data_IF_945972045005
#
_entry.id   IF_945972045005
#
_cell.length_a   1.000
_cell.length_b   1.000
_cell.length_c   1.000
_cell.angle_alpha   90.00
_cell.angle_beta   90.00
_cell.angle_gamma   90.00
#
_symmetry.space_group_name_H-M   'P 1'
#
loop_
_entity.id
_entity.type
_entity.pdbx_description
1 polymer ?
#
# COMPACT_ATOMS: atom_id res chain seq x y z
N UNK A 1 -34.29 -10.86 44.05
CA UNK A 1 -34.27 -10.55 42.89
C UNK A 1 -33.79 -10.90 42.01
N UNK A 2 -33.91 -11.29 41.16
CA UNK A 2 -32.58 -12.22 39.87
C UNK A 2 -32.22 -10.43 39.25
N UNK A 3 -30.84 -10.42 39.20
CA UNK A 3 -30.29 -9.21 38.32
C UNK A 3 -30.40 -10.03 36.78
N UNK A 4 -30.93 -9.46 35.86
CA UNK A 4 -30.74 -9.82 34.41
C UNK A 4 -29.76 -9.31 33.58
N UNK A 5 -28.93 -9.45 33.68
CA UNK A 5 -27.79 -9.53 32.96
C UNK A 5 -28.28 -9.32 31.53
N UNK A 6 -28.48 -8.17 31.02
CA UNK A 6 -28.40 -8.05 29.47
C UNK A 6 -27.72 -8.17 28.61
N UNK A 7 -27.12 -9.05 28.36
CA UNK A 7 -25.94 -9.22 27.10
C UNK A 7 -26.30 -8.60 26.13
N UNK A 8 -25.85 -7.78 25.37
CA UNK A 8 -25.82 -6.50 24.49
C UNK A 8 -24.92 -6.94 23.95
N UNK A 9 -25.16 -8.69 23.11
CA UNK A 9 -24.60 -8.95 21.75
C UNK A 9 -24.34 -7.57 20.87
N UNK A 10 -23.37 -6.71 21.18
CA UNK A 10 -23.29 -6.21 19.92
C UNK A 10 -22.83 -6.34 18.56
N UNK A 11 -24.17 -6.53 17.93
CA UNK A 11 -24.13 -6.90 16.46
C UNK A 11 -22.69 -5.63 15.65
N UNK A 12 -21.70 -6.24 15.14
CA UNK A 12 -20.31 -5.36 14.56
C UNK A 12 -21.14 -5.07 13.37
N UNK A 13 -21.18 -4.08 12.70
CA UNK A 13 -21.75 -3.42 11.39
C UNK A 13 -21.02 -3.78 10.38
N UNK A 14 -21.22 -4.06 9.26
CA UNK A 14 -21.03 -5.26 8.44
C UNK A 14 -19.36 -4.19 7.76
N UNK A 15 -19.46 -2.73 8.10
CA UNK A 15 -18.00 -2.73 7.73
C UNK A 15 -16.96 -2.77 8.84
N UNK A 16 -17.34 -2.80 9.89
CA UNK A 16 -16.56 -3.27 11.41
C UNK A 16 -15.87 -4.74 11.10
N UNK A 17 -16.83 -5.62 10.74
CA UNK A 17 -16.53 -6.89 10.09
C UNK A 17 -15.28 -6.84 9.17
N UNK A 18 -15.56 -6.00 8.13
CA UNK A 18 -14.85 -6.36 6.97
C UNK A 18 -13.15 -5.67 7.14
N UNK A 19 -12.94 -4.32 8.22
CA UNK A 19 -11.92 -4.15 8.76
C UNK A 19 -11.26 -4.65 9.49
N UNK A 20 -12.05 -5.64 10.46
CA UNK A 20 -11.16 -6.86 11.13
C UNK A 20 -10.90 -8.38 9.90
N UNK A 21 -11.98 -8.34 9.23
CA UNK A 21 -10.91 -9.04 8.17
C UNK A 21 -9.90 -8.55 7.64
N UNK A 22 -9.82 -7.12 7.11
CA UNK A 22 -8.48 -6.82 6.93
C UNK A 22 -7.36 -6.51 7.48
N UNK A 23 -7.36 -6.44 8.50
CA UNK A 23 -6.39 -6.02 10.06
C UNK A 23 -6.02 -7.54 9.85
N UNK A 24 -6.53 -8.87 10.26
CA UNK A 24 -6.16 -9.69 9.97
C UNK A 24 -5.18 -9.81 8.57
N UNK A 25 -5.47 -9.77 7.40
CA UNK A 25 -5.03 -10.10 6.06
C UNK A 25 -3.92 -9.04 6.51
N UNK A 26 -3.40 -8.14 6.79
CA UNK A 26 -2.41 -7.07 6.91
C UNK A 26 -1.53 -8.34 7.84
N UNK A 27 -2.16 -7.95 8.98
CA UNK A 27 -0.93 -8.92 9.72
C UNK A 27 -0.63 -9.99 9.45
N UNK A 28 -1.19 -10.81 8.67
CA UNK A 28 -0.99 -12.22 7.63
C UNK A 28 0.41 -11.77 6.15
N UNK A 29 0.46 -11.03 6.22
CA UNK A 29 0.50 -10.55 4.76
C UNK A 29 1.78 -11.27 4.29
N UNK A 30 2.91 -11.61 5.36
CA UNK A 30 4.04 -12.47 5.13
C UNK A 30 3.95 -13.48 4.31
N UNK A 31 2.65 -14.75 4.78
CA UNK A 31 2.48 -15.98 4.29
C UNK A 31 2.13 -15.92 2.95
N UNK A 32 1.43 -14.48 2.42
CA UNK A 32 0.78 -14.16 1.03
C UNK A 32 2.07 -13.54 0.42
N UNK A 33 2.92 -13.03 0.96
CA UNK A 33 4.24 -13.04 0.00
C UNK A 33 5.42 -14.08 -0.02
N UNK A 34 5.39 -15.19 1.07
CA UNK A 34 6.11 -16.42 0.92
C UNK A 34 5.29 -17.53 -0.28
N UNK A 35 4.17 -17.66 -0.74
CA UNK A 35 3.62 -18.21 -1.49
C UNK A 35 3.72 -17.61 -2.89
N UNK A 36 4.01 -16.27 -2.89
CA UNK A 36 4.05 -15.68 -4.27
C UNK A 36 5.83 -16.05 -4.33
N UNK A 37 6.42 -15.71 -3.66
CA UNK A 37 7.99 -16.35 -3.70
C UNK A 37 8.26 -17.36 -4.23
N UNK A 38 7.68 -18.53 -3.51
CA UNK A 38 7.44 -20.10 -4.22
C UNK A 38 6.97 -20.48 -5.27
N UNK A 39 6.19 -19.14 -5.96
CA UNK A 39 5.40 -19.25 -7.29
C UNK A 39 6.65 -18.81 -8.90
N UNK A 40 6.56 -17.81 -8.08
CA UNK A 40 7.80 -17.16 -8.53
C UNK A 40 8.86 -17.95 -9.06
N UNK A 41 9.09 -18.78 -7.86
CA UNK A 41 10.19 -19.95 -8.39
C UNK A 41 10.33 -21.14 -8.88
N UNK A 42 9.16 -21.38 -8.99
CA UNK A 42 8.49 -22.33 -9.87
C UNK A 42 8.79 -21.77 -11.74
N UNK A 43 8.17 -20.74 -11.28
CA UNK A 43 8.27 -19.81 -13.16
C UNK A 43 9.79 -19.89 -13.72
N UNK A 44 10.81 -19.36 -12.54
CA UNK A 44 12.18 -19.78 -12.67
C UNK A 44 12.58 -20.85 -13.25
N UNK A 45 11.80 -22.09 -12.35
CA UNK A 45 12.81 -22.93 -12.89
C UNK A 45 12.21 -23.63 -14.17
N UNK A 46 11.00 -23.27 -14.85
CA UNK A 46 10.34 -23.38 -15.81
C UNK A 46 11.12 -22.55 -16.78
N UNK A 47 11.06 -21.83 -16.58
CA UNK A 47 12.21 -20.39 -17.80
C UNK A 47 13.50 -21.18 -17.91
N UNK A 48 14.19 -22.12 -17.00
CA UNK A 48 15.57 -22.35 -17.15
C UNK A 48 15.59 -23.72 -18.29
N UNK A 49 14.40 -24.70 -17.74
CA UNK A 49 14.06 -25.89 -18.40
C UNK A 49 13.01 -25.90 -19.71
N UNK A 50 12.94 -24.65 -20.08
CA UNK A 50 12.42 -24.64 -21.12
C UNK A 50 13.32 -24.74 -22.68
N UNK A 51 12.54 -26.01 -23.26
CA UNK A 51 13.89 -26.24 -24.72
C UNK A 51 14.22 -24.98 -26.04
N UNK A 52 12.77 -23.96 -26.13
CA UNK A 52 12.72 -22.97 -26.98
C UNK A 52 12.30 -21.82 -26.42
N UNK A 53 12.75 -20.72 -27.75
CA UNK A 53 12.49 -19.48 -27.11
C UNK A 53 11.11 -18.90 -27.33
N UNK A 54 10.19 -19.53 -28.07
CA UNK A 54 8.86 -19.51 -27.25
C UNK A 54 8.54 -19.64 -26.08
N UNK A 55 8.34 -21.13 -25.29
CA UNK A 55 7.93 -21.03 -24.56
C UNK A 55 8.64 -20.97 -23.68
N UNK A 56 9.98 -19.92 -23.31
CA UNK A 56 10.89 -19.19 -22.72
C UNK A 56 10.34 -17.66 -22.68
N UNK A 57 9.86 -17.26 -23.83
CA UNK A 57 9.14 -15.84 -23.98
C UNK A 57 7.73 -15.91 -23.29
N UNK A 58 7.25 -17.41 -23.32
CA UNK A 58 5.84 -17.39 -22.91
C UNK A 58 5.71 -17.27 -20.98
N UNK A 59 6.48 -18.00 -20.79
CA UNK A 59 7.02 -18.07 -19.50
C UNK A 59 7.86 -16.99 -18.21
N UNK A 60 8.81 -16.08 -19.57
CA UNK A 60 9.20 -14.96 -18.93
C UNK A 60 8.10 -13.66 -19.01
N UNK A 61 6.80 -13.78 -19.56
CA UNK A 61 5.88 -12.87 -19.86
C UNK A 61 5.10 -13.32 -17.89
N UNK A 62 4.78 -14.32 -18.02
CA UNK A 62 4.02 -14.83 -16.92
C UNK A 62 4.91 -14.29 -15.65
N UNK A 63 6.09 -14.51 -15.56
CA UNK A 63 6.94 -13.88 -14.76
C UNK A 63 6.80 -12.24 -14.66
N UNK A 64 7.09 -11.54 -15.90
CA UNK A 64 6.80 -10.12 -16.04
C UNK A 64 5.19 -9.86 -15.15
N UNK A 65 4.01 -10.70 -15.89
CA UNK A 65 3.02 -10.59 -14.90
C UNK A 65 2.52 -10.42 -13.79
N UNK A 66 3.34 -11.07 -12.79
CA UNK A 66 3.69 -11.49 -11.76
C UNK A 66 4.53 -10.49 -10.70
N UNK A 67 5.40 -9.99 -11.45
CA UNK A 67 6.32 -8.57 -10.84
C UNK A 67 5.54 -7.55 -11.29
N UNK A 68 4.97 -7.37 -12.07
CA UNK A 68 4.52 -5.81 -12.60
C UNK A 68 4.29 -4.92 -11.37
N UNK A 69 3.43 -5.69 -10.67
CA UNK A 69 2.66 -4.97 -9.62
C UNK A 69 3.50 -5.52 -8.22
N UNK A 70 4.41 -6.27 -8.28
CA UNK A 70 5.07 -6.59 -6.92
C UNK A 70 6.80 -5.95 -7.09
N UNK A 71 7.52 -5.71 -8.26
CA UNK A 71 8.69 -5.27 -7.84
C UNK A 71 9.10 -5.06 -9.13
N UNK A 72 8.73 -3.37 -10.18
CA UNK A 72 8.56 -2.86 -11.14
C UNK A 72 10.54 -3.16 -11.47
N UNK A 73 11.29 -3.31 -11.04
CA UNK A 73 12.58 -3.41 -11.52
C UNK A 73 12.92 -4.84 -12.02
N UNK A 74 12.25 -5.94 -11.47
CA UNK A 74 12.94 -6.98 -11.97
C UNK A 74 11.21 -7.59 -12.82
N UNK A 75 10.31 -6.94 -13.01
CA UNK A 75 9.38 -6.89 -14.19
C UNK A 75 9.96 -6.58 -15.64
N UNK A 76 10.67 -5.29 -15.40
CA UNK A 76 11.65 -4.86 -16.27
C UNK A 76 13.03 -5.76 -17.12
N UNK A 77 13.16 -6.40 -15.98
CA UNK A 77 14.19 -7.23 -16.40
C UNK A 77 13.52 -8.29 -17.15
N UNK A 78 12.42 -8.96 -16.54
CA UNK A 78 11.69 -10.19 -17.99
C UNK A 78 11.60 -9.65 -18.94
N UNK A 79 10.55 -8.13 -19.49
CA UNK A 79 10.62 -7.21 -20.19
C UNK A 79 11.96 -7.38 -21.44
N UNK A 80 12.87 -7.21 -20.83
CA UNK A 80 14.04 -6.86 -21.64
C UNK A 80 14.17 -8.52 -21.86
N UNK A 81 14.09 -9.46 -21.13
CA UNK A 81 14.49 -10.91 -21.94
C UNK A 81 12.93 -11.35 -23.02
N UNK A 82 12.12 -10.98 -22.75
CA UNK A 82 10.90 -11.07 -23.50
C UNK A 82 11.47 -10.38 -24.92
N UNK A 83 11.65 -9.40 -24.85
CA UNK A 83 12.34 -9.08 -26.41
C UNK A 83 14.03 -10.04 -26.99
N UNK A 84 14.65 -10.28 -25.86
CA UNK A 84 15.73 -11.43 -26.36
C UNK A 84 15.03 -11.89 -26.83
N UNK A 85 14.21 -13.20 -26.58
CA UNK A 85 13.27 -14.08 -27.01
C UNK A 85 12.35 -13.84 -28.35
N UNK A 86 11.85 -12.47 -28.39
CA UNK A 86 11.01 -12.24 -29.78
C UNK A 86 11.80 -12.01 -30.55
N UNK A 87 13.11 -11.61 -30.56
CA UNK A 87 14.63 -11.14 -31.63
C UNK A 87 14.91 -12.79 -32.11
N UNK A 88 14.91 -13.88 -31.07
CA UNK A 88 14.97 -14.81 -31.57
C UNK A 88 14.32 -15.54 -32.40
N UNK A 89 12.84 -15.56 -32.27
CA UNK A 89 11.84 -16.06 -32.80
C UNK A 89 11.44 -15.49 -34.39
N UNK A 90 11.67 -14.25 -33.81
CA UNK A 90 11.24 -13.19 -35.74
C UNK A 90 9.56 -12.80 -35.15
N UNK A 91 9.48 -13.44 -33.86
CA UNK A 91 7.92 -13.33 -34.22
C UNK A 91 7.30 -11.93 -34.11
N UNK A 92 6.65 -11.48 -34.87
CA UNK A 92 6.00 -9.71 -35.11
C UNK A 92 5.20 -10.14 -33.56
N UNK A 93 4.34 -10.70 -33.56
CA UNK A 93 3.46 -10.91 -32.09
C UNK A 93 4.02 -11.01 -30.96
N UNK A 94 5.08 -11.24 -30.47
CA UNK A 94 6.06 -11.37 -29.06
C UNK A 94 6.56 -9.86 -29.25
N UNK A 95 7.44 -9.46 -30.16
CA UNK A 95 7.84 -8.37 -30.35
C UNK A 95 7.10 -6.91 -30.01
N UNK A 96 5.85 -7.30 -30.56
CA UNK A 96 5.13 -5.94 -30.04
C UNK A 96 4.16 -6.22 -28.56
N UNK A 97 3.99 -7.79 -28.29
CA UNK A 97 3.27 -7.56 -27.07
C UNK A 97 4.41 -7.09 -25.68
N UNK A 98 5.90 -7.93 -26.23
CA UNK A 98 6.90 -6.96 -25.51
C UNK A 98 7.43 -5.43 -25.22
N UNK A 99 6.53 -5.10 -26.10
CA UNK A 99 6.56 -3.17 -26.33
C UNK A 99 5.32 -3.01 -24.90
N UNK A 100 4.44 -3.92 -25.39
CA UNK A 100 3.59 -3.38 -24.67
C UNK A 100 3.67 -3.58 -23.28
N UNK A 101 4.53 -4.51 -22.63
CA UNK A 101 5.65 -4.73 -21.11
C UNK A 101 6.20 -3.75 -20.87
N UNK A 102 6.74 -3.22 -21.77
CA UNK A 102 7.83 -1.58 -21.59
C UNK A 102 6.58 -0.54 -21.43
N UNK A 103 5.46 -0.10 -21.97
CA UNK A 103 4.67 0.68 -21.92
C UNK A 103 4.25 0.47 -20.23
N UNK A 104 4.09 -0.83 -19.73
CA UNK A 104 3.72 -1.29 -18.27
C UNK A 104 4.58 -0.65 -17.41
N UNK A 105 6.27 -0.86 -17.42
CA UNK A 105 7.01 -0.75 -16.63
C UNK A 105 7.44 1.14 -16.56
N UNK A 106 6.95 2.05 -18.18
CA UNK A 106 6.82 3.29 -18.13
C UNK A 106 6.21 3.99 -17.37
N UNK A 107 4.78 3.41 -17.21
CA UNK A 107 3.90 3.95 -16.54
C UNK A 107 4.17 4.13 -15.24
N UNK A 108 4.68 2.21 -14.78
CA UNK A 108 4.82 2.14 -13.44
C UNK A 108 6.08 2.82 -12.62
N UNK A 109 6.52 3.50 -13.60
CA UNK A 109 7.90 4.37 -13.55
C UNK A 109 7.60 5.81 -13.16
N UNK A 110 6.16 6.01 -13.73
CA UNK A 110 5.68 7.62 -13.75
C UNK A 110 6.30 8.17 -14.76
N UNK A 111 6.46 7.33 -16.03
CA UNK A 111 7.06 7.90 -17.22
C UNK A 111 6.54 8.53 -18.34
N UNK A 112 5.13 8.85 -18.34
CA UNK A 112 3.71 8.47 -18.92
C UNK A 112 4.01 9.19 -20.24
N UNK A 113 5.06 10.33 -20.52
CA UNK A 113 5.02 11.18 -22.00
C UNK A 113 5.80 9.97 -22.60
N UNK A 114 6.82 8.97 -22.04
CA UNK A 114 7.64 8.13 -22.76
C UNK A 114 6.81 7.04 -22.98
N UNK A 115 5.87 6.43 -22.07
CA UNK A 115 4.79 5.14 -22.72
C UNK A 115 3.88 5.99 -23.49
N UNK A 116 3.34 7.24 -23.75
CA UNK A 116 2.62 7.46 -24.62
C UNK A 116 3.17 7.52 -26.20
N UNK A 117 4.52 8.27 -26.28
CA UNK A 117 5.22 8.24 -27.30
C UNK A 117 5.45 6.35 -28.19
N UNK A 118 5.79 5.57 -26.67
CA UNK A 118 5.78 3.98 -27.46
C UNK A 118 4.95 3.42 -27.42
N UNK A 119 3.43 3.68 -26.99
CA UNK A 119 2.45 2.91 -27.51
C UNK A 119 2.10 3.64 -28.78
N UNK A 120 2.36 4.52 -29.20
CA UNK A 120 2.36 5.49 -30.88
C UNK A 120 2.87 4.89 -31.33
N UNK A 121 4.26 4.42 -30.90
CA UNK A 121 5.05 4.10 -32.26
C UNK A 121 4.93 2.81 -32.96
N UNK A 122 4.01 1.72 -31.96
CA UNK A 122 3.96 0.89 -32.45
C UNK A 122 2.78 0.66 -33.76
N UNK A 123 3.30 -0.20 -34.69
CA UNK A 123 2.80 -0.58 -35.94
C UNK A 123 0.90 -1.49 -35.77
N UNK A 124 -0.02 -1.00 -35.60
CA UNK A 124 -1.44 -1.52 -35.75
C UNK A 124 -1.76 -1.79 -36.79
N UNK A 125 -0.87 -2.05 -37.86
CA UNK A 125 -1.93 -2.42 -39.15
C UNK A 125 -1.73 -4.38 -39.18
N UNK A 126 -3.09 -5.05 -39.29
CA UNK A 126 -2.60 -6.34 -39.56
C UNK A 126 -2.68 -7.04 -38.17
N UNK A 127 -2.64 -6.35 -36.47
CA UNK A 127 -2.16 -6.90 -35.40
C UNK A 127 -3.57 -8.17 -34.85
N UNK A 128 -3.18 -8.93 -34.37
CA UNK A 128 -3.99 -9.87 -33.70
C UNK A 128 -4.78 -9.40 -32.64
N UNK A 129 -5.52 -10.55 -32.51
CA UNK A 129 -6.68 -10.05 -31.49
C UNK A 129 -6.31 -9.96 -30.04
N UNK A 130 -5.31 -10.71 -30.09
CA UNK A 130 -4.19 -10.38 -28.45
C UNK A 130 -3.38 -9.12 -28.77
N UNK A 131 -2.83 -9.01 -29.45
CA UNK A 131 -2.49 -7.69 -29.71
C UNK A 131 -2.92 -6.27 -29.49
N UNK A 132 -3.98 -5.86 -30.15
CA UNK A 132 -5.15 -5.36 -29.79
C UNK A 132 -5.60 -5.31 -28.46
N UNK A 133 -5.81 -6.12 -27.59
CA UNK A 133 -6.03 -6.46 -26.15
C UNK A 133 -5.27 -5.42 -25.76
N UNK A 134 -3.82 -5.99 -25.91
CA UNK A 134 -2.66 -5.41 -25.00
C UNK A 134 -2.64 -3.90 -25.35
N UNK A 135 -2.32 -3.53 -26.61
CA UNK A 135 -2.52 -2.25 -27.07
C UNK A 135 -3.47 -1.23 -26.60
N UNK A 136 -5.14 -1.83 -26.82
CA UNK A 136 -5.50 -0.47 -26.04
C UNK A 136 -6.17 -0.59 -24.53
N UNK A 137 -5.06 -1.53 -23.83
CA UNK A 137 -5.46 -1.47 -22.58
C UNK A 137 -4.05 -0.81 -21.97
N UNK A 138 -2.99 -0.41 -22.42
CA UNK A 138 -1.92 0.50 -22.22
C UNK A 138 -2.60 1.57 -22.72
N UNK A 139 -2.63 1.94 -23.95
CA UNK A 139 -3.30 3.64 -24.41
C UNK A 139 -4.59 3.82 -23.36
N UNK A 140 -5.79 2.63 -22.78
CA UNK A 140 -6.35 3.40 -21.92
C UNK A 140 -5.82 3.94 -20.91
N UNK A 141 -4.31 3.17 -20.29
CA UNK A 141 -4.05 3.40 -18.83
C UNK A 141 -3.70 4.60 -19.16
N UNK A 142 -2.82 5.05 -19.92
CA UNK A 142 -1.72 6.21 -20.58
C UNK A 142 -2.37 7.30 -20.75
N UNK A 143 -3.86 7.05 -21.50
CA UNK A 143 -4.84 8.30 -21.66
C UNK A 143 -5.59 8.84 -20.07
N UNK A 144 -5.66 7.86 -19.41
CA UNK A 144 -5.93 8.37 -18.26
C UNK A 144 -5.29 8.68 -17.22
N UNK A 145 -3.85 8.33 -17.32
CA UNK A 145 -2.94 9.16 -16.19
C UNK A 145 -2.80 11.16 -16.94
N UNK A 146 -2.35 10.66 -17.94
CA UNK A 146 -2.32 12.31 -18.68
C UNK A 146 -3.53 12.74 -18.38
N UNK A 147 -4.90 12.44 -18.64
CA UNK A 147 -6.10 13.16 -18.32
C UNK A 147 -5.98 13.59 -16.72
N UNK A 148 -5.45 12.73 -15.93
CA UNK A 148 -5.14 13.55 -14.41
C UNK A 148 -3.72 13.52 -14.27
N UNK A 149 -2.89 13.75 -14.79
CA UNK A 149 -1.57 14.21 -14.85
C UNK A 149 -1.24 16.01 -14.64
N UNK A 150 -0.28 16.58 -14.48
CA UNK A 150 0.09 17.82 -14.49
C UNK A 150 0.34 18.39 -15.92
N UNK A 151 -0.52 19.24 -16.63
CA UNK A 151 -0.83 19.93 -17.93
C UNK A 151 -2.10 20.99 -17.98
N UNK A 152 -2.18 21.59 -18.53
CA UNK A 152 -2.87 22.47 -19.01
C UNK A 152 -4.20 22.11 -19.03
N UNK A 153 -5.31 22.72 -18.50
CA UNK A 153 -6.61 21.89 -18.02
C UNK A 153 -7.34 21.33 -19.88
N UNK A 154 -7.10 22.50 -21.10
CA UNK A 154 -7.20 21.91 -21.73
C UNK A 154 -6.44 20.34 -22.56
N UNK A 155 -5.35 20.42 -22.48
CA UNK A 155 -4.46 18.78 -22.80
C UNK A 155 -5.57 18.01 -22.07
N UNK A 156 -5.23 18.34 -20.25
CA UNK A 156 -6.06 17.29 -19.79
C UNK A 156 -7.18 16.74 -20.26
N UNK A 157 -8.23 17.74 -20.88
CA UNK A 157 -9.70 17.24 -21.15
C UNK A 157 -9.22 16.70 -22.58
N UNK A 158 -8.55 16.87 -23.41
CA UNK A 158 -8.29 16.37 -24.24
C UNK A 158 -7.86 14.72 -24.82
N UNK A 159 -7.13 14.56 -23.62
CA UNK A 159 -6.68 13.01 -23.15
C UNK A 159 -8.12 12.53 -22.61
N UNK A 160 -8.87 12.90 -21.88
CA UNK A 160 -10.17 12.52 -21.05
C UNK A 160 -11.14 12.07 -22.72
N UNK A 161 -11.45 13.26 -23.28
CA UNK A 161 -12.39 12.61 -24.77
C UNK A 161 -11.97 12.07 -25.59
N UNK A 162 -10.18 11.31 -25.35
CA UNK A 162 -9.72 10.49 -26.45
C UNK A 162 -9.91 9.15 -25.51
N UNK A 163 -9.88 9.40 -24.31
CA UNK A 163 -9.94 7.58 -23.33
C UNK A 163 -11.85 7.61 -23.23
N UNK A 164 -12.65 8.86 -22.87
CA UNK A 164 -14.15 8.53 -23.59
C UNK A 164 -14.33 8.07 -24.73
N UNK A 165 -13.37 8.14 -26.06
CA UNK A 165 -13.83 7.66 -27.12
C UNK A 165 -13.51 6.54 -27.58
N UNK A 166 -12.58 6.11 -26.98
CA UNK A 166 -11.55 4.39 -26.91
C UNK A 166 -12.85 3.76 -26.12
N UNK A 167 -13.23 4.22 -24.89
CA UNK A 167 -14.27 3.27 -24.10
C UNK A 167 -15.33 2.88 -24.90
N UNK A 168 -15.88 3.87 -25.57
CA UNK A 168 -17.49 3.83 -26.62
C UNK A 168 -17.39 3.13 -27.71
N UNK A 169 -16.29 3.68 -28.71
CA UNK A 169 -16.11 2.78 -29.79
C UNK A 169 -16.18 1.20 -29.60
N UNK A 170 -16.11 0.80 -28.27
CA UNK A 170 -15.66 -1.14 -27.95
C UNK A 170 -14.75 -1.66 -28.87
N UNK A 171 -14.00 -0.73 -29.83
CA UNK A 171 -12.92 -1.12 -30.29
C UNK A 171 -11.59 -2.04 -29.00
N UNK A 172 -11.78 -0.96 -27.96
CA UNK A 172 -11.11 -1.24 -27.10
C UNK A 172 -10.88 -2.93 -25.91
N UNK A 173 -12.07 -3.15 -26.57
CA UNK A 173 -13.00 -4.06 -25.64
C UNK A 173 -12.68 -5.58 -26.53
N UNK A 174 -12.38 -5.38 -27.69
CA UNK A 174 -12.04 -6.33 -28.92
C UNK A 174 -10.79 -7.58 -28.30
N UNK A 175 -11.05 -8.86 -28.01
CA UNK A 175 -9.89 -9.78 -27.32
C UNK A 175 -9.96 -9.81 -25.74
N UNK A 176 -10.34 -9.11 -25.17
CA UNK A 176 -10.48 -9.26 -23.56
C UNK A 176 -11.64 -10.26 -23.20
N UNK A 177 -11.24 -10.81 -22.16
CA UNK A 177 -12.09 -12.05 -21.86
C UNK A 177 -13.58 -10.70 -20.87
N UNK A 178 -14.87 -12.00 -21.16
CA UNK A 178 -16.07 -11.43 -20.64
C UNK A 178 -16.46 -10.62 -19.14
N UNK A 179 -15.58 -11.20 -18.17
CA UNK A 179 -15.37 -10.28 -16.98
C UNK A 179 -14.87 -9.14 -17.33
N UNK A 180 -13.83 -8.65 -18.26
CA UNK A 180 -12.82 -7.36 -18.32
C UNK A 180 -14.20 -6.47 -19.11
N UNK A 181 -14.61 -6.95 -20.09
CA UNK A 181 -15.72 -6.27 -21.04
C UNK A 181 -16.72 -5.96 -20.44
N UNK A 182 -17.38 -6.28 -19.49
CA UNK A 182 -18.51 -6.10 -18.93
C UNK A 182 -17.92 -5.26 -17.79
N UNK A 183 -16.76 -5.14 -17.11
CA UNK A 183 -16.25 -4.22 -16.03
C UNK A 183 -16.02 -2.57 -16.86
N UNK A 184 -15.40 -2.76 -18.06
CA UNK A 184 -14.99 -1.76 -18.92
C UNK A 184 -16.16 -1.06 -19.19
N UNK A 185 -17.56 -1.81 -19.81
CA UNK A 185 -19.03 -1.22 -19.60
C UNK A 185 -19.34 -0.51 -19.04
N UNK A 186 -19.03 -1.05 -17.71
CA UNK A 186 -19.57 -0.23 -16.52
C UNK A 186 -18.38 0.85 -15.88
N UNK A 187 -17.38 0.84 -16.36
CA UNK A 187 -16.47 2.23 -16.49
C UNK A 187 -17.15 3.46 -17.58
N UNK A 188 -17.58 2.76 -18.57
CA UNK A 188 -18.58 3.45 -19.46
C UNK A 188 -19.79 4.11 -19.21
N UNK A 189 -20.24 3.38 -18.47
CA UNK A 189 -21.71 3.86 -17.62
C UNK A 189 -21.25 4.86 -16.05
N UNK A 190 -20.43 4.76 -15.70
CA UNK A 190 -20.02 6.22 -14.78
C UNK A 190 -19.09 7.38 -15.60
N UNK A 191 -18.58 7.05 -16.25
CA UNK A 191 -17.95 7.93 -17.39
C UNK A 191 -19.55 8.97 -18.25
N UNK A 192 -20.97 8.39 -18.13
CA UNK A 192 -22.26 8.63 -18.32
C UNK A 192 -22.68 9.40 -17.38
N UNK A 193 -22.27 9.13 -15.79
CA UNK A 193 -22.78 9.52 -14.45
C UNK A 193 -23.93 8.51 -14.39
N UNK A 194 -24.07 7.46 -15.06
CA UNK A 194 -25.26 6.08 -14.64
C UNK A 194 -24.48 5.26 -13.75
N UNK A 195 -24.21 5.20 -12.39
CA UNK A 195 -23.92 5.13 -11.72
C UNK A 195 -24.34 3.80 -10.58
N UNK A 196 -25.93 3.68 -11.15
CA UNK A 196 -26.50 2.73 -10.27
C UNK A 196 -26.50 1.71 -11.83
N UNK A 197 -26.97 1.71 -12.47
CA UNK A 197 -26.60 1.09 -13.66
C UNK A 197 -25.50 0.30 -13.87
N UNK A 198 -24.14 1.17 -13.51
CA UNK A 198 -22.78 0.48 -13.62
C UNK A 198 -22.47 -0.11 -11.92
N UNK A 199 -23.33 0.03 -11.17
CA UNK A 199 -23.63 -1.34 -9.96
C UNK A 199 -24.45 -2.59 -10.40
N UNK A 200 -25.25 -2.13 -11.11
CA UNK A 200 -26.06 -3.37 -11.09
C UNK A 200 -24.92 -4.24 -12.65
N UNK A 201 -24.33 -3.88 -13.07
CA UNK A 201 -23.56 -4.16 -14.13
C UNK A 201 -21.89 -5.07 -13.08
N UNK A 202 -21.76 -4.32 -12.12
CA UNK A 202 -21.02 -4.78 -11.13
C UNK A 202 -20.60 -5.56 -10.03
N UNK A 203 -22.18 -5.45 -9.32
CA UNK A 203 -22.24 -5.89 -8.20
C UNK A 203 -22.32 -7.69 -8.18
N UNK A 204 -23.00 -8.34 -9.05
CA UNK A 204 -22.82 -9.18 -9.58
C UNK A 204 -21.88 -10.32 -10.18
N UNK A 205 -20.85 -9.46 -10.67
CA UNK A 205 -19.71 -9.61 -11.03
C UNK A 205 -18.26 -10.13 -10.13
N UNK A 206 -18.44 -9.63 -8.83
CA UNK A 206 -18.36 -10.28 -7.48
C UNK A 206 -18.36 -11.48 -7.44
N UNK A 207 -17.40 -11.93 -7.81
CA UNK A 207 -18.02 -13.31 -7.28
C UNK A 207 -16.55 -14.38 -6.96
N UNK A 208 -16.41 -14.76 -5.96
CA UNK A 208 -15.26 -15.26 -5.21
C UNK A 208 -15.17 -16.75 -5.28
N UNK A 209 -16.20 -17.32 -6.08
CA UNK A 209 -16.08 -18.83 -6.32
C UNK A 209 -15.06 -19.00 -8.00
N UNK A 210 -15.82 -17.76 -8.71
CA UNK A 210 -15.32 -17.68 -10.32
C UNK A 210 -13.88 -17.02 -10.35
N UNK A 211 -13.79 -16.35 -9.66
CA UNK A 211 -12.47 -15.14 -10.12
C UNK A 211 -11.48 -15.18 -9.18
N UNK A 212 -10.62 -15.43 -9.62
CA UNK A 212 -9.37 -14.58 -8.71
C UNK A 212 -9.29 -13.59 -8.17
N UNK A 213 -8.40 -13.80 -6.63
CA UNK A 213 -8.64 -11.68 -5.80
C UNK A 213 -7.81 -11.16 -6.73
N UNK A 214 -7.03 -11.59 -7.81
CA UNK A 214 -6.54 -10.37 -8.52
C UNK A 214 -7.17 -9.10 -9.61
N UNK A 215 -8.31 -10.41 -9.66
CA UNK A 215 -10.12 -10.00 -10.93
C UNK A 215 -10.56 -9.12 -9.65
N UNK A 216 -11.16 -10.19 -8.30
CA UNK A 216 -11.88 -9.51 -7.70
C UNK A 216 -11.67 -8.54 -7.08
N UNK A 217 -10.35 -7.94 -6.82
CA UNK A 217 -9.80 -6.63 -6.25
C UNK A 217 -9.99 -5.57 -7.33
N UNK A 218 -10.12 -5.55 -8.74
CA UNK A 218 -9.86 -4.73 -9.54
C UNK A 218 -11.80 -4.27 -9.56
N UNK A 219 -12.78 -5.58 -9.43
CA UNK A 219 -14.02 -5.45 -9.89
C UNK A 219 -14.41 -4.36 -8.53
N UNK A 220 -14.00 -4.60 -7.26
CA UNK A 220 -14.35 -4.01 -5.72
C UNK A 220 -14.05 -3.02 -6.02
N UNK A 221 -13.10 -2.55 -6.20
CA UNK A 221 -12.56 -1.00 -6.61
C UNK A 221 -12.89 -0.44 -7.41
N UNK A 222 -13.46 -0.98 -8.57
CA UNK A 222 -14.86 -0.34 -9.45
C UNK A 222 -16.05 0.09 -8.86
N UNK A 223 -16.37 -0.96 -7.86
CA UNK A 223 -17.69 -1.10 -7.01
C UNK A 223 -17.64 0.24 -6.04
N UNK A 224 -15.85 0.23 -5.42
CA UNK A 224 -16.20 1.20 -4.52
C UNK A 224 -15.90 2.71 -4.97
N UNK A 225 -15.56 2.95 -6.28
CA UNK A 225 -15.62 4.24 -7.15
C UNK A 225 -17.04 4.44 -7.48
N UNK A 226 -17.75 3.66 -7.85
CA UNK A 226 -19.36 3.84 -8.29
C UNK A 226 -19.60 3.83 -6.89
N UNK A 227 -19.49 3.82 -5.89
CA UNK A 227 -20.56 4.54 -5.00
C UNK A 227 -19.33 5.50 -4.03
N UNK A 228 -18.58 5.82 -4.47
CA UNK A 228 -17.92 7.08 -3.90
C UNK A 228 -18.62 8.51 -5.05
N UNK A 229 -18.89 8.09 -6.20
CA UNK A 229 -19.85 8.96 -7.18
C UNK A 229 -20.96 9.43 -6.82
N UNK A 230 -21.58 8.22 -6.18
CA UNK A 230 -22.82 8.00 -5.57
C UNK A 230 -22.80 9.01 -4.34
N UNK A 231 -22.11 9.29 -3.68
CA UNK A 231 -21.86 9.68 -2.32
C UNK A 231 -22.34 8.59 -1.27
N UNK A 232 -22.42 7.27 -1.25
CA UNK A 232 -22.24 6.60 -0.14
C UNK A 232 -20.75 6.07 0.44
N UNK A 233 -20.65 6.60 1.45
CA UNK A 233 -19.35 6.68 2.16
C UNK A 233 -19.15 4.92 2.74
N UNK A 234 -20.24 4.66 3.00
CA UNK A 234 -20.36 3.43 3.77
C UNK A 234 -20.03 2.23 3.10
N UNK A 235 -20.66 2.34 1.33
CA UNK A 235 -20.36 1.18 0.92
C UNK A 235 -18.95 1.12 0.48
N UNK A 236 -18.72 2.32 0.22
CA UNK A 236 -17.48 2.80 -0.50
C UNK A 236 -16.41 2.57 0.49
N UNK A 237 -16.27 2.65 1.29
CA UNK A 237 -15.87 2.01 2.65
C UNK A 237 -15.58 0.54 2.65
N UNK A 238 -16.74 0.30 2.45
CA UNK A 238 -16.69 -1.53 2.63
C UNK A 238 -16.17 -2.06 1.11
N UNK A 239 -16.32 -1.55 0.37
CA UNK A 239 -15.55 -2.01 -1.17
C UNK A 239 -14.49 -1.92 -1.34
N UNK A 240 -13.90 -1.00 -0.67
CA UNK A 240 -12.14 -0.21 -0.92
C UNK A 240 -11.58 -1.15 0.06
N UNK A 241 -12.13 -1.81 1.63
CA UNK A 241 -11.98 -2.70 2.29
C UNK A 241 -11.58 -4.14 2.04
N UNK A 242 -12.86 -4.64 0.81
CA UNK A 242 -12.72 -5.48 0.19
C UNK A 242 -11.66 -5.86 -0.90
N UNK A 243 -11.64 -4.51 -1.59
CA UNK A 243 -10.44 -5.03 -2.84
C UNK A 243 -9.02 -4.90 -2.23
N UNK A 244 -8.54 -4.03 -0.55
CA UNK A 244 -7.45 -3.97 -0.28
C UNK A 244 -7.63 -5.89 -0.04
N UNK A 245 -8.34 -6.14 0.86
CA UNK A 245 -7.98 -7.51 1.01
C UNK A 245 -7.28 -8.26 -0.25
N UNK A 246 -8.46 -7.95 -1.00
CA UNK A 246 -7.62 -9.05 -2.51
C UNK A 246 -6.58 -9.02 -2.96
N UNK A 247 -6.23 -7.62 -3.01
CA UNK A 247 -4.98 -7.09 -3.72
C UNK A 247 -3.74 -7.65 -2.50
N UNK A 248 -3.48 -7.89 -0.87
CA UNK A 248 -3.16 -7.79 0.00
C UNK A 248 -2.83 -10.07 0.11
N UNK A 249 -3.96 -10.42 -0.60
CA UNK A 249 -4.02 -11.71 -0.76
C UNK A 249 -3.26 -12.27 -2.20
N UNK A 250 -3.24 -11.33 -2.92
CA UNK A 250 -2.28 -11.65 -4.00
C UNK A 250 -1.06 -10.51 -4.32
N UNK A 251 0.09 -10.60 -3.60
CA UNK A 251 0.35 -9.61 -3.77
C UNK A 251 0.98 -8.62 -4.32
N UNK A 252 -0.52 -8.25 -4.80
CA UNK A 252 0.16 -6.90 -5.16
C UNK A 252 0.50 -5.69 -4.48
N UNK A 253 1.45 -4.90 -4.70
CA UNK A 253 2.15 -3.97 -3.96
C UNK A 253 1.57 -2.10 -4.30
N UNK A 254 1.16 -2.20 -5.38
CA UNK A 254 1.01 -0.80 -6.28
C UNK A 254 -0.58 -0.95 -5.87
N UNK A 255 -1.05 -0.66 -4.28
CA UNK A 255 -2.65 -0.36 -4.65
C UNK A 255 -3.16 0.68 -4.26
N UNK A 256 -4.42 0.89 -4.56
CA UNK A 256 -4.72 2.81 -4.46
C UNK A 256 -5.98 2.52 -3.23
N UNK A 257 -6.48 1.36 -3.42
CA UNK A 257 -7.77 0.69 -2.35
C UNK A 257 -7.30 1.42 -1.14
N UNK A 258 -6.00 0.68 -0.26
CA UNK A 258 -5.70 0.59 0.91
C UNK A 258 -5.24 1.98 1.53
N UNK A 259 -4.38 3.10 0.41
CA UNK A 259 -4.32 4.02 0.58
C UNK A 259 -5.77 5.03 0.44
N UNK A 260 -6.76 4.79 -0.24
CA UNK A 260 -7.59 5.98 -0.71
C UNK A 260 -8.58 5.36 0.98
N UNK A 261 -8.29 3.92 1.77
CA UNK A 261 -8.87 4.14 2.85
C UNK A 261 -8.34 4.65 4.05
N UNK A 262 -6.77 4.30 4.12
CA UNK A 262 -6.58 5.26 4.68
C UNK A 262 -6.77 6.77 5.25
N UNK A 263 -7.02 7.64 3.85
CA UNK A 263 -7.85 9.01 3.92
C UNK A 263 -8.56 9.08 4.56
N UNK A 264 -9.85 7.85 4.29
CA UNK A 264 -11.06 8.27 4.54
C UNK A 264 -11.18 7.78 6.28
N UNK A 265 -10.43 6.61 7.15
CA UNK A 265 -10.01 6.41 8.35
C UNK A 265 -9.78 7.77 9.07
N UNK A 266 -8.57 8.36 7.82
CA UNK A 266 -8.01 9.31 8.73
C UNK A 266 -9.24 10.70 9.09
N UNK A 267 -9.52 10.70 7.98
CA UNK A 267 -11.20 12.02 7.72
C UNK A 267 -11.99 12.01 9.07
N UNK A 268 -12.11 10.21 8.95
CA UNK A 268 -13.05 10.03 10.01
C UNK A 268 -12.70 9.93 11.56
N UNK A 269 -11.41 10.51 11.44
CA UNK A 269 -10.27 10.38 12.88
C UNK A 269 -10.48 9.12 13.52
N UNK A 270 -10.81 8.15 13.07
CA UNK A 270 -9.98 6.46 13.16
C UNK A 270 -8.31 6.73 12.86
N UNK A 271 -7.73 6.92 13.34
CA UNK A 271 -6.05 7.54 13.63
C UNK A 271 -5.11 6.20 13.53
N UNK A 272 -5.59 5.04 14.44
CA UNK A 272 -5.00 3.83 14.44
C UNK A 272 -5.46 3.24 13.12
N UNK A 273 -6.10 2.94 12.78
CA UNK A 273 -6.51 2.49 11.58
C UNK A 273 -5.72 3.05 10.36
N UNK A 274 -6.13 4.59 10.11
CA UNK A 274 -5.32 5.62 9.48
C UNK A 274 -4.09 5.12 9.06
N UNK A 275 -3.44 5.12 10.53
CA UNK A 275 -1.81 4.88 10.49
C UNK A 275 -1.75 3.36 9.89
N UNK A 276 -2.43 2.26 10.23
CA UNK A 276 -1.84 1.07 10.19
C UNK A 276 -1.83 1.05 8.50
N UNK A 277 -3.08 1.52 7.80
CA UNK A 277 -3.19 1.07 6.48
C UNK A 277 -1.93 2.23 5.75
N UNK A 278 -2.16 3.25 6.02
CA UNK A 278 -1.17 4.19 5.57
C UNK A 278 0.92 3.23 5.57
N UNK A 279 0.68 3.53 6.82
CA UNK A 279 2.44 2.50 6.45
C UNK A 279 2.35 1.24 6.06
N UNK A 280 1.04 0.43 5.94
CA UNK A 280 1.52 -0.84 5.43
C UNK A 280 1.77 -0.45 3.74
N UNK A 281 0.90 0.16 2.88
CA UNK A 281 0.90 0.68 1.91
C UNK A 281 2.38 1.65 1.44
N UNK A 282 2.93 1.96 2.31
CA UNK A 282 3.79 2.98 1.77
C UNK A 282 4.96 1.73 1.91
N UNK A 283 5.27 0.98 2.61
CA UNK A 283 6.08 0.27 2.94
C UNK A 283 5.94 -0.86 1.52
N UNK A 284 4.91 -1.03 0.97
CA UNK A 284 4.83 -1.47 -0.23
C UNK A 284 5.19 -0.72 -1.62
N UNK A 285 4.95 0.17 -1.59
CA UNK A 285 4.83 0.91 -2.89
C UNK A 285 6.77 1.09 -2.81
N UNK A 286 7.34 1.45 -1.27
CA UNK A 286 8.57 1.58 -1.42
C UNK A 286 9.77 0.04 -2.25
N UNK A 287 8.87 -0.84 -1.59
CA UNK A 287 8.78 -2.28 -1.71
C UNK A 287 9.10 -2.49 -3.71
N UNK A 288 8.01 -2.70 -4.39
CA UNK A 288 7.47 -2.57 -5.48
C UNK A 288 8.94 -1.83 -6.22
N UNK A 289 9.55 -0.35 -5.66
CA UNK A 289 10.12 0.65 -6.60
C UNK A 289 8.96 1.12 -7.22
N UNK A 290 7.78 1.60 -7.05
CA UNK A 290 6.85 2.30 -7.60
C UNK A 290 6.95 3.83 -7.89
N UNK A 291 7.40 4.85 -8.98
CA UNK A 291 7.71 5.84 -8.57
C UNK A 291 6.24 6.66 -8.41
N UNK A 292 5.17 6.65 -7.68
CA UNK A 292 4.13 7.59 -7.39
C UNK A 292 4.09 8.81 -7.06
N UNK A 293 3.53 9.56 -7.01
CA UNK A 293 3.55 11.14 -6.75
C UNK A 293 2.66 10.90 -5.59
N UNK A 294 1.69 9.79 -4.98
CA UNK A 294 1.47 9.87 -3.74
C UNK A 294 2.59 9.30 -2.64
N UNK A 295 3.64 9.06 -2.71
CA UNK A 295 4.66 8.65 -2.09
C UNK A 295 5.35 10.42 -1.54
N UNK A 296 4.87 11.25 -2.19
CA UNK A 296 5.16 12.49 -2.22
C UNK A 296 3.75 13.28 -1.96
N UNK A 297 3.05 12.98 -1.61
CA UNK A 297 1.46 13.57 -1.28
C UNK A 297 1.87 14.31 -0.18
N UNK A 298 1.08 15.44 -0.08
CA UNK A 298 1.19 16.16 1.37
C UNK A 298 0.54 15.58 2.11
N UNK A 299 -0.53 15.01 1.51
CA UNK A 299 -1.82 14.37 2.56
C UNK A 299 -1.07 12.76 3.28
N UNK A 300 -0.72 12.46 2.62
CA UNK A 300 0.49 10.99 2.68
C UNK A 300 1.37 11.37 4.47
N UNK A 301 1.87 12.37 4.06
CA UNK A 301 3.07 12.93 4.40
C UNK A 301 2.53 13.26 6.24
N UNK A 302 0.88 14.39 5.64
CA UNK A 302 0.66 14.76 6.87
C UNK A 302 -0.03 14.00 8.08
N UNK A 303 -0.95 12.56 7.04
CA UNK A 303 -1.48 11.15 7.92
C UNK A 303 -0.45 10.64 8.79
N UNK A 304 1.22 10.21 7.96
CA UNK A 304 2.31 10.03 8.92
C UNK A 304 2.59 10.63 10.07
N UNK A 305 2.50 12.10 9.94
CA UNK A 305 3.29 12.71 11.22
C UNK A 305 2.16 12.61 11.94
N UNK A 306 0.91 12.92 11.98
CA UNK A 306 -0.15 13.01 12.79
C UNK A 306 -0.28 11.31 13.50
N UNK A 307 -0.24 10.29 12.80
CA UNK A 307 -0.07 9.17 13.06
C UNK A 307 1.14 8.57 14.32
N UNK A 308 1.78 9.18 13.72
CA UNK A 308 3.15 8.95 14.80
C UNK A 308 2.96 9.93 16.20
N UNK A 309 2.24 11.16 15.98
CA UNK A 309 1.90 12.01 17.21
C UNK A 309 1.04 10.88 17.81
N UNK A 310 -0.19 10.74 17.26
CA UNK A 310 -1.02 10.19 17.68
C UNK A 310 -0.49 8.49 18.38
N UNK A 311 0.13 8.23 17.89
CA UNK A 311 0.64 6.88 18.81
C UNK A 311 1.73 7.07 20.21
N UNK A 312 2.04 8.39 19.70
CA UNK A 312 2.99 8.46 20.67
C UNK A 312 2.37 9.31 21.91
N UNK A 313 1.35 9.81 21.63
CA UNK A 313 0.60 10.35 23.00
C UNK A 313 -0.50 9.24 23.21
N UNK A 314 -1.16 8.26 22.65
CA UNK A 314 -1.93 7.03 22.98
C UNK A 314 -0.78 5.89 24.04
N UNK A 315 0.41 6.32 23.46
CA UNK A 315 1.47 5.18 24.89
C UNK A 315 1.66 6.19 25.75
N UNK A 316 1.60 7.32 25.44
CA UNK A 316 2.14 8.33 26.42
C UNK A 316 0.67 8.50 27.24
N UNK A 317 -0.58 8.14 27.34
CA UNK A 317 -1.66 8.19 27.83
C UNK A 317 -2.15 7.06 28.84
N UNK A 318 -1.37 5.34 27.96
CA UNK A 318 -1.46 4.47 28.59
C UNK A 318 -0.36 4.40 29.80
N UNK A 319 0.66 4.95 29.51
CA UNK A 319 1.90 5.39 30.28
C UNK A 319 1.39 5.79 31.55
N UNK A 320 0.89 7.01 31.28
CA UNK A 320 -0.04 8.28 32.40
C UNK A 320 -1.21 7.15 33.01
N UNK A 321 -1.89 6.55 32.89
CA UNK A 321 -2.98 5.53 33.72
C UNK A 321 -2.06 4.55 34.07
N UNK A 322 -0.88 4.18 33.82
CA UNK A 322 -0.13 2.81 34.22
C UNK A 322 0.42 3.74 35.24
N UNK A 323 1.21 5.03 35.58
CA UNK A 323 1.63 5.52 36.58
C UNK A 323 0.59 6.02 37.79
N UNK A 324 -0.99 6.31 36.96
CA UNK A 324 -1.45 6.61 37.81
C UNK A 324 -2.08 5.67 39.09
N UNK A 325 -2.39 4.50 38.35
CA UNK A 325 -3.01 3.45 38.91
C UNK A 325 -1.57 2.59 40.32
N UNK A 326 -0.35 3.24 39.60
CA UNK A 326 0.76 2.05 40.48
C UNK A 326 1.32 2.80 41.64
N UNK A 327 0.68 5.10 41.21
CA UNK A 327 0.86 5.77 42.34
C UNK A 327 -0.40 5.32 43.21
N UNK A 328 -1.69 5.28 43.05
CA UNK A 328 -2.73 4.34 43.65
C UNK A 328 -2.74 3.76 44.66
N UNK A 329 -2.07 2.70 43.76
CA UNK A 329 -1.16 1.01 44.38
C UNK A 329 -0.46 1.72 45.66
N UNK A 330 0.55 2.39 45.40
CA UNK A 330 1.35 2.85 46.33
C UNK A 330 0.79 3.93 47.22
N UNK A 331 -0.14 4.65 47.26
CA UNK A 331 -0.75 5.27 48.15
C UNK A 331 -1.46 4.47 49.36
N UNK A 332 -2.16 3.18 48.39
CA UNK A 332 -3.10 2.19 49.47
C UNK A 332 -2.20 1.45 50.04
N UNK A 333 -0.75 1.21 49.80
CA UNK A 333 -0.35 0.47 50.78
C UNK A 333 0.75 1.11 51.52
N UNK A 334 1.48 2.59 51.74
CA UNK A 334 1.72 3.48 52.53
C UNK A 334 0.22 3.32 53.48
N UNK A 335 -0.83 3.89 52.98
CA UNK A 335 -1.95 3.85 54.53
C UNK A 335 -2.07 2.73 54.93
N UNK A 336 -1.99 0.86 54.42
CA UNK A 336 -2.17 0.03 54.42
C UNK A 336 -0.76 -0.22 55.78
N UNK A 337 0.18 0.12 55.43
CA UNK A 337 1.76 0.34 56.58
C UNK A 337 1.28 0.97 57.19
N UNK A 338 0.85 2.72 57.31
CA UNK A 338 0.72 3.43 58.14
C UNK A 338 -0.01 2.65 59.43
N UNK A 339 -1.46 2.44 58.86
CA UNK A 339 -2.07 1.64 59.65
C UNK A 339 -1.97 0.38 60.07
N UNK A 340 -0.62 -0.85 59.84
CA UNK A 340 -0.24 -1.82 60.17
C UNK A 340 0.76 -1.50 61.38
N UNK A 341 1.48 -0.37 60.83
CA UNK A 341 2.52 0.62 61.90
C UNK A 341 2.16 1.15 63.41
N UNK A 342 0.72 1.55 62.93
CA UNK A 342 0.05 2.11 64.22
C UNK A 342 -1.14 0.87 65.06
N UNK A 343 -1.54 -0.33 64.21
CA UNK A 343 -1.45 -0.77 65.03
C UNK A 343 -0.34 -1.94 65.71
N UNK A 344 1.29 -1.68 65.45
CA UNK A 344 2.18 -2.61 66.31
C UNK A 344 2.67 -1.32 67.59
N UNK A 345 2.52 -0.27 66.58
CA UNK A 345 2.49 0.88 68.16
C UNK A 345 1.96 0.84 69.13
N UNK A 346 0.80 0.39 68.68
CA UNK A 346 -0.17 -0.09 70.09
C UNK A 346 -0.16 -1.70 70.47
N UNK A 347 0.20 -2.11 70.22
CA UNK A 347 0.99 -4.00 70.54
C UNK A 347 2.60 -3.72 71.11
N UNK A 348 3.06 -2.61 71.56
CA UNK A 348 4.49 -2.43 72.23
C UNK A 348 5.03 -3.78 72.75
N UNK A 349 5.14 -4.86 72.27
CA UNK A 349 6.15 -6.39 72.68
C UNK A 349 6.77 -7.40 71.65
N UNK A 350 6.95 -6.61 70.41
CA UNK A 350 7.67 -7.11 69.54
C UNK A 350 8.85 -6.59 68.62
N UNK A 351 9.85 -6.45 68.92
CA UNK A 351 11.43 -5.80 68.21
C UNK A 351 11.67 -6.94 67.15
N UNK A 352 11.58 -8.17 67.54
CA UNK A 352 12.09 -9.03 66.51
C UNK A 352 11.29 -8.92 65.28
N UNK A 353 9.84 -8.77 65.07
CA UNK A 353 9.04 -8.35 63.92
C UNK A 353 9.55 -7.11 62.93
N UNK A 354 10.04 -6.18 63.44
CA UNK A 354 10.54 -5.01 62.59
C UNK A 354 11.85 -4.96 61.87
N UNK A 355 12.25 -5.92 62.29
CA UNK A 355 13.64 -6.65 61.71
C UNK A 355 13.62 -7.18 60.35
N UNK A 356 12.50 -8.11 60.32
CA UNK A 356 11.80 -8.81 58.66
C UNK A 356 11.49 -7.66 58.28
N UNK A 357 10.34 -6.91 58.93
CA UNK A 357 9.84 -6.13 57.55
C UNK A 357 10.65 -5.34 56.98
N UNK A 358 11.82 -4.69 57.71
CA UNK A 358 12.83 -3.98 57.01
C UNK A 358 13.93 -4.62 56.15
N UNK A 359 14.05 -5.77 56.29
CA UNK A 359 14.35 -7.12 55.15
C UNK A 359 13.58 -7.04 53.86
N UNK A 360 12.19 -7.43 54.48
CA UNK A 360 11.56 -7.58 53.08
C UNK A 360 11.09 -5.85 52.47
N UNK A 361 11.27 -4.91 52.81
CA UNK A 361 11.20 -3.75 51.96
C UNK A 361 12.21 -3.22 51.26
N UNK A 362 13.63 -3.87 52.35
CA UNK A 362 14.84 -3.80 50.89
C UNK A 362 15.45 -4.58 49.91
N UNK A 363 14.62 -5.51 49.81
CA UNK A 363 14.03 -6.46 48.86
C UNK A 363 13.34 -6.05 47.45
N UNK A 364 12.50 -5.38 47.86
CA UNK A 364 11.21 -5.06 47.08
C UNK A 364 12.11 -3.52 46.36
N UNK A 365 13.08 -3.05 47.08
CA UNK A 365 13.27 -1.67 46.40
C UNK A 365 14.63 -2.41 45.80
N UNK A 366 15.13 -3.20 45.90
CA UNK A 366 15.88 -3.98 44.79
C UNK A 366 15.55 -4.10 43.99
N UNK A 367 14.40 -4.47 43.80
CA UNK A 367 13.20 -5.53 42.88
C UNK A 367 12.55 -4.23 41.84
N UNK A 368 12.71 -3.11 42.53
CA UNK A 368 12.02 -1.99 41.93
C UNK A 368 13.22 -1.03 41.26
N UNK A 369 14.11 -1.13 41.40
CA UNK A 369 15.25 -0.69 40.90
C UNK A 369 15.82 -1.29 39.92
N UNK A 370 15.95 -2.69 39.33
CA UNK A 370 16.00 -3.36 39.03
C UNK A 370 14.87 -3.28 37.86
N UNK A 371 13.64 -2.90 37.95
CA UNK A 371 12.16 -2.99 36.92
C UNK A 371 12.71 -1.58 36.37
N UNK A 372 13.21 -0.56 37.20
CA UNK A 372 13.27 0.79 36.29
C UNK A 372 14.23 0.72 35.63
N UNK A 373 15.25 -0.03 35.71
CA UNK A 373 16.68 0.13 34.69
C UNK A 373 16.45 -0.60 34.13
N UNK A 374 15.59 -1.41 33.96
CA UNK A 374 14.89 -2.20 32.50
C UNK A 374 13.95 -1.37 31.90
N UNK A 375 13.14 -0.36 32.41
CA UNK A 375 12.23 0.43 31.85
C UNK A 375 12.82 1.78 31.09
N UNK A 376 14.24 1.84 32.02
CA UNK A 376 14.80 3.23 31.43
C UNK A 376 15.65 2.78 30.08
N UNK A 377 15.99 1.21 30.07
CA UNK A 377 16.65 0.78 28.60
C UNK A 377 15.68 0.69 27.74
N UNK A 378 14.74 0.17 27.91
CA UNK A 378 13.51 -0.64 26.76
C UNK A 378 13.23 1.31 26.43
N UNK A 379 13.13 2.05 27.17
CA UNK A 379 13.13 3.84 26.81
C UNK A 379 13.98 4.35 25.40
N UNK A 380 15.06 3.97 25.75
CA UNK A 380 16.42 4.44 25.24
C UNK A 380 16.45 4.03 23.59
N UNK A 381 16.24 2.65 23.98
CA UNK A 381 16.22 1.39 22.70
C UNK A 381 15.47 2.11 22.04
N UNK A 382 14.23 2.65 22.35
CA UNK A 382 13.13 2.82 21.49
C UNK A 382 13.24 4.67 20.85
N UNK A 383 13.60 5.27 22.13
CA UNK A 383 14.01 6.71 21.16
C UNK A 383 15.46 6.86 20.44
N UNK A 384 16.27 5.75 20.59
CA UNK A 384 16.92 5.56 19.32
C UNK A 384 16.55 5.09 18.03
N UNK A 385 15.71 4.31 18.23
CA UNK A 385 15.11 3.64 16.71
C UNK A 385 14.48 4.76 15.77
N UNK A 386 13.48 5.50 16.69
CA UNK A 386 12.71 6.69 16.60
C UNK A 386 13.61 7.79 15.85
N UNK A 387 14.81 8.37 16.64
CA UNK A 387 15.81 8.98 16.07
C UNK A 387 16.58 8.42 14.79
N UNK A 388 17.12 7.72 14.65
CA UNK A 388 17.75 6.86 13.39
C UNK A 388 16.15 6.94 12.47
N UNK A 389 15.03 6.37 12.68
CA UNK A 389 14.29 6.54 11.58
C UNK A 389 14.03 7.74 11.00
N UNK A 390 14.00 8.93 11.73
CA UNK A 390 13.70 10.40 11.62
C UNK A 390 14.99 11.05 10.70
N UNK A 391 16.35 9.96 11.46
CA UNK A 391 17.35 11.11 10.73
C UNK A 391 17.20 9.95 9.04
N UNK A 392 16.93 9.18 8.93
CA UNK A 392 17.08 8.82 7.86
C UNK A 392 16.21 9.15 6.85
N UNK A 393 15.14 9.22 7.51
CA UNK A 393 14.15 10.17 6.59
C UNK A 393 14.30 11.74 6.06
N UNK A 394 14.94 12.52 6.94
CA UNK A 394 15.62 13.56 6.63
C UNK A 394 17.08 13.85 5.91
N UNK A 395 17.68 12.63 5.40
CA UNK A 395 18.32 12.39 4.59
C UNK A 395 18.06 12.35 3.65
N UNK A 396 17.02 11.45 3.44
CA UNK A 396 16.47 11.02 2.06
C UNK A 396 15.79 12.28 1.41
N UNK A 397 14.86 12.97 2.46
CA UNK A 397 14.59 14.12 2.04
C UNK A 397 15.14 15.60 1.25
N UNK A 398 16.56 15.23 2.04
CA UNK A 398 17.39 15.98 1.84
C UNK A 398 18.00 16.28 0.40
N UNK A 399 18.27 14.54 0.23
CA UNK A 399 18.97 14.76 -1.25
C UNK A 399 18.13 14.15 -2.08
N UNK A 400 16.64 13.86 -2.23
CA UNK A 400 15.70 14.53 -3.17
C UNK A 400 15.34 15.74 -3.51
N UNK A 401 15.89 16.52 -2.53
CA UNK A 401 15.66 18.20 -2.50
C UNK A 401 16.79 18.52 -3.16
N UNK A 402 17.95 18.19 -3.09
CA UNK A 402 19.05 18.47 -4.01
C UNK A 402 19.22 18.37 -5.18
N UNK A 403 18.27 16.79 -6.06
CA UNK A 403 18.46 16.41 -6.84
C UNK A 403 17.50 17.35 -7.41
N UNK A 404 16.32 17.43 -7.17
CA UNK A 404 15.42 18.44 -7.26
C UNK A 404 16.33 19.55 -7.51
N UNK A 405 16.75 20.37 -7.24
CA UNK A 405 17.44 21.99 -6.70
C UNK A 405 18.46 21.39 -8.25
N UNK A 406 18.81 20.49 -8.58
CA UNK A 406 19.95 20.29 -9.46
C UNK A 406 19.61 20.61 -10.77
N UNK A 407 17.86 19.61 -10.85
CA UNK A 407 17.70 19.47 -11.96
C UNK A 407 16.89 20.88 -12.70
N UNK A 408 16.21 21.85 -11.13
CA UNK A 408 15.74 22.94 -11.79
C UNK A 408 16.86 23.93 -12.38
N UNK A 409 18.40 23.63 -11.88
CA UNK A 409 19.32 24.45 -12.07
C UNK A 409 20.05 24.46 -13.08
N UNK A 410 19.62 23.00 -14.13
CA UNK A 410 19.85 22.23 -15.15
C UNK A 410 19.38 22.90 -16.24
N UNK A 411 17.70 22.93 -15.84
CA UNK A 411 16.48 23.14 -16.77
C UNK A 411 16.44 24.40 -17.03
N UNK A 412 16.84 25.77 -15.98
CA UNK A 412 17.12 26.79 -16.01
C UNK A 412 18.26 27.32 -16.75
N UNK A 413 19.69 26.56 -16.78
CA UNK A 413 20.71 27.21 -17.21
C UNK A 413 21.45 26.62 -18.52
N UNK A 414 20.81 25.33 -18.89
CA UNK A 414 21.53 24.52 -20.28
C UNK A 414 20.18 23.74 -21.01
N UNK A 415 19.07 24.08 -20.62
CA UNK A 415 17.42 24.13 -21.70
C UNK A 415 17.62 22.62 -21.33
N UNK A 416 16.26 22.36 -22.68
CA UNK A 416 15.26 20.75 -22.01
C UNK A 416 16.19 19.75 -22.72
N UNK A 417 17.46 19.48 -23.45
CA UNK A 417 18.23 18.65 -24.02
C UNK A 417 19.32 18.29 -22.65
N UNK A 418 19.86 18.95 -21.88
CA UNK A 418 20.62 18.52 -20.98
C UNK A 418 19.74 18.19 -19.70
N UNK A 419 18.55 19.06 -19.40
CA UNK A 419 17.92 18.17 -18.80
C UNK A 419 17.66 16.69 -19.09
N UNK A 420 17.26 16.28 -20.30
CA UNK A 420 16.75 14.90 -20.91
C UNK A 420 18.19 13.93 -20.42
N UNK A 421 19.33 14.85 -20.74
CA UNK A 421 20.83 13.88 -20.73
C UNK A 421 20.64 13.58 -19.44
N UNK A 422 20.40 14.47 -18.32
CA UNK A 422 21.00 14.30 -16.91
C UNK A 422 19.52 13.48 -16.17
N UNK A 423 17.92 13.24 -16.72
CA UNK A 423 17.34 12.74 -16.50
C UNK A 423 17.45 11.16 -17.03
N UNK A 424 18.46 10.44 -17.93
CA UNK A 424 18.68 9.62 -18.64
C UNK A 424 20.00 8.89 -17.85
N UNK A 425 20.80 9.92 -16.97
CA UNK A 425 22.48 8.96 -16.44
C UNK A 425 21.83 8.82 -14.97
N UNK A 426 22.38 7.41 -14.19
CA UNK A 426 21.75 7.28 -12.86
C UNK A 426 22.07 8.17 -12.14
N UNK A 427 20.51 8.78 -11.51
CA UNK A 427 21.42 9.41 -10.15
C UNK A 427 21.95 9.25 -9.62
N UNK A 428 23.09 10.13 -8.45
CA UNK A 428 23.63 9.66 -7.54
C UNK A 428 22.62 9.01 -6.06
N UNK A 429 21.28 9.44 -6.05
CA UNK A 429 20.73 8.85 -5.44
C UNK A 429 20.63 7.27 -5.98
N UNK A 430 19.97 6.89 -7.18
CA UNK A 430 20.39 5.19 -7.58
C UNK A 430 21.88 4.66 -7.30
N UNK A 431 22.87 5.58 -7.19
CA UNK A 431 24.28 4.82 -6.69
C UNK A 431 24.33 4.85 -5.16
N UNK A 432 23.44 5.43 -4.45
CA UNK A 432 23.99 5.03 -3.07
C UNK A 432 23.03 3.81 -2.86
N UNK A 433 22.16 3.18 -3.43
CA UNK A 433 21.74 2.09 -3.12
C UNK A 433 21.63 0.95 -3.83
N UNK A 434 22.86 0.17 -4.55
CA UNK A 434 23.85 -0.37 -4.96
C UNK A 434 24.64 -1.13 -3.99
#
# INVERSE_FOLDING_TARGET
MAGVALLCACHKSENEQIFDKLDRVIAKKHLYEERFVRHADSLRRELRAAGDDTLRWQTANRLFDSYITYNIDTAARYAGLMHNYADATGSREMKFLSTTCDVSVLIARNNIEEAYERILSLDTVGITRRMRASYYTQQMVVFGRLASGDGSEARRKAYADSLFRLRHTRIGFDGHSRVTRQRMYALELMDLNRYDEALEVLLPLYDPAKYNSRTLARIAYNIANAYYLLGDVEQHKYWLATAAICDLQTPVREYLSLYNLALLMFEQQDMERAARYIQCTMADMLACNYNTRILHSSQAEMIINQAVVYSINSRSRILTVMINIFMGLFVIIVLLLIHTLRQHARQRRTNAQLSAVNAQLSERNEQFRQLNDCLRDANKIKDNYVFRYMLLATQYLGRVGEYRGELLKTAKSEGSEALMRKLRSPSDVDRAYR
#
